data_IF_582555097021
#
_entry.id   IF_582555097021
#
_cell.length_a   1.000
_cell.length_b   1.000
_cell.length_c   1.000
_cell.angle_alpha   90.00
_cell.angle_beta   90.00
_cell.angle_gamma   90.00
#
_symmetry.space_group_name_H-M   'P 1'
#
loop_
_entity.id
_entity.type
_entity.pdbx_description
1 polymer ?
#
# COMPACT_ATOMS: atom_id res chain seq x y z
N UNK A 1 -47.26 27.74 16.61
CA UNK A 1 -46.05 27.79 15.13
C UNK A 1 -44.31 27.11 15.90
N UNK A 2 -44.68 26.00 17.10
CA UNK A 2 -43.03 25.45 17.26
C UNK A 2 -43.01 24.39 16.72
N UNK A 3 -43.34 23.77 15.70
CA UNK A 3 -43.20 22.58 15.03
C UNK A 3 -41.93 22.41 13.71
N UNK A 4 -42.31 23.77 13.02
CA UNK A 4 -41.77 24.24 12.09
C UNK A 4 -39.67 24.54 12.33
N UNK A 5 -39.40 24.92 13.77
CA UNK A 5 -37.97 24.80 14.03
C UNK A 5 -37.45 23.47 14.27
N UNK A 6 -37.70 22.78 14.33
CA UNK A 6 -37.18 21.49 14.56
C UNK A 6 -36.88 20.31 13.17
N UNK A 7 -38.07 20.76 12.53
CA UNK A 7 -38.00 20.02 11.31
C UNK A 7 -36.09 20.41 10.33
N UNK A 8 -36.39 21.96 10.62
CA UNK A 8 -35.03 22.36 9.80
C UNK A 8 -33.50 22.23 10.41
N UNK A 9 -32.92 21.36 11.73
CA UNK A 9 -32.03 20.95 12.27
C UNK A 9 -31.47 19.53 11.81
N UNK A 10 -32.52 18.82 11.51
CA UNK A 10 -32.42 17.17 11.19
C UNK A 10 -31.78 17.45 9.91
N UNK A 11 -32.36 18.20 8.72
CA UNK A 11 -32.11 18.10 7.12
C UNK A 11 -30.34 18.50 7.61
N UNK A 12 -30.07 19.82 7.88
CA UNK A 12 -29.07 20.51 8.24
C UNK A 12 -27.70 19.06 9.03
N UNK A 13 -28.55 18.50 9.79
CA UNK A 13 -27.31 17.39 10.59
C UNK A 13 -27.12 16.19 9.64
N UNK A 14 -28.27 15.47 8.74
CA UNK A 14 -28.15 14.84 7.56
C UNK A 14 -26.89 15.05 5.98
N UNK A 15 -26.84 16.67 5.91
CA UNK A 15 -25.95 17.47 5.10
C UNK A 15 -24.55 17.37 4.98
N UNK A 16 -24.19 16.74 6.55
CA UNK A 16 -22.74 16.75 7.47
C UNK A 16 -22.04 15.18 7.80
N UNK A 17 -23.07 14.34 7.53
CA UNK A 17 -22.70 12.68 7.19
C UNK A 17 -21.85 12.87 5.98
N UNK A 18 -20.18 13.03 6.14
CA UNK A 18 -19.50 12.65 4.88
C UNK A 18 -19.07 11.24 5.12
N UNK A 19 -19.49 10.65 4.08
CA UNK A 19 -18.89 9.54 3.80
C UNK A 19 -17.77 9.19 4.72
N UNK A 20 -17.37 7.93 5.12
CA UNK A 20 -16.37 7.37 5.50
C UNK A 20 -15.59 7.44 4.59
N UNK A 21 -14.51 8.20 4.59
CA UNK A 21 -13.93 8.05 3.12
C UNK A 21 -12.89 6.20 3.85
N UNK A 22 -12.92 6.45 1.57
CA UNK A 22 -11.98 5.36 1.75
C UNK A 22 -10.63 5.00 2.56
N UNK A 23 -9.96 4.36 2.92
CA UNK A 23 -9.06 4.34 3.90
C UNK A 23 -7.82 3.73 2.80
N UNK A 24 -7.41 4.75 1.78
CA UNK A 24 -6.43 3.97 1.41
C UNK A 24 -4.96 4.85 2.50
N UNK A 25 -4.20 3.40 2.41
CA UNK A 25 -3.18 3.88 3.40
C UNK A 25 -2.05 4.10 2.65
N UNK A 26 -1.23 4.56 3.16
CA UNK A 26 -0.38 5.18 1.88
C UNK A 26 1.11 4.60 2.76
N UNK A 27 2.37 4.16 1.43
CA UNK A 27 3.56 3.79 2.47
C UNK A 27 4.81 4.06 1.52
N UNK A 28 5.94 4.92 2.29
CA UNK A 28 7.46 5.22 1.56
C UNK A 28 7.73 3.91 1.63
N UNK A 29 8.51 3.17 0.98
CA UNK A 29 9.10 1.95 0.42
C UNK A 29 10.94 2.50 0.43
N UNK A 30 11.86 1.68 1.56
CA UNK A 30 12.55 1.61 1.56
C UNK A 30 13.09 0.07 1.23
N UNK A 31 14.73 -0.09 0.84
CA UNK A 31 15.57 -1.14 0.84
C UNK A 31 15.46 -1.96 1.83
N UNK A 32 15.11 -3.37 1.89
CA UNK A 32 15.49 -4.22 3.38
C UNK A 32 17.11 -4.49 3.50
N UNK A 33 17.22 -3.33 4.06
CA UNK A 33 19.00 -3.51 3.81
C UNK A 33 19.43 -4.38 5.11
N UNK A 34 21.04 -4.75 4.18
CA UNK A 34 21.83 -5.66 5.39
C UNK A 34 23.21 -6.24 4.23
N UNK A 35 24.61 -5.82 4.39
CA UNK A 35 25.48 -6.29 3.56
C UNK A 35 25.85 -5.39 2.31
N UNK A 36 26.81 -6.09 1.30
CA UNK A 36 27.40 -5.06 0.23
C UNK A 36 26.62 -4.96 -0.73
N UNK A 37 25.22 -5.09 -0.76
CA UNK A 37 24.77 -5.05 -2.18
C UNK A 37 23.23 -4.65 -1.18
N UNK A 38 22.69 -3.71 -1.01
CA UNK A 38 21.26 -3.53 -0.52
C UNK A 38 20.32 -3.38 -1.12
N UNK A 39 18.93 -4.19 -1.41
CA UNK A 39 18.17 -4.21 -2.64
C UNK A 39 17.36 -4.55 -1.69
N UNK A 40 16.29 -4.13 -2.40
CA UNK A 40 14.90 -4.14 -2.61
C UNK A 40 14.07 -5.15 -3.70
N UNK A 41 14.68 -5.05 -4.95
CA UNK A 41 14.64 -5.69 -6.20
C UNK A 41 15.67 -6.80 -6.02
N UNK A 42 15.32 -8.02 -6.89
CA UNK A 42 16.48 -9.03 -7.06
C UNK A 42 15.47 -10.19 -8.42
N UNK A 43 17.15 -9.66 -9.08
CA UNK A 43 16.06 -10.47 -10.50
C UNK A 43 16.66 -11.89 -11.29
N UNK A 44 16.87 -12.40 -10.01
CA UNK A 44 17.43 -13.97 -10.00
C UNK A 44 18.17 -14.21 -11.10
N UNK A 45 19.28 -13.53 -11.20
CA UNK A 45 19.97 -13.82 -12.48
C UNK A 45 20.10 -13.58 -13.74
N UNK A 46 18.67 -12.86 -14.12
CA UNK A 46 18.13 -13.06 -15.33
C UNK A 46 18.76 -12.48 -16.61
N UNK A 47 19.89 -11.38 -16.11
CA UNK A 47 20.50 -10.57 -16.88
C UNK A 47 22.34 -10.59 -16.45
N UNK A 48 22.44 -10.96 -15.05
CA UNK A 48 23.56 -11.45 -15.23
C UNK A 48 24.04 -12.29 -13.97
N UNK A 49 24.98 -13.17 -14.03
CA UNK A 49 25.77 -14.08 -12.39
C UNK A 49 26.40 -13.13 -11.29
N UNK A 50 26.26 -11.97 -11.73
CA UNK A 50 27.28 -10.66 -10.51
C UNK A 50 26.34 -10.60 -9.85
N UNK A 51 26.50 -10.86 -8.52
CA UNK A 51 25.82 -10.88 -7.19
C UNK A 51 25.28 -9.39 -6.95
N UNK A 52 25.71 -8.79 -7.28
CA UNK A 52 25.14 -7.06 -7.24
C UNK A 52 24.71 -6.20 -8.34
N UNK A 53 24.87 -6.64 -9.64
CA UNK A 53 24.38 -5.80 -10.95
C UNK A 53 22.87 -6.63 -10.75
N UNK A 54 22.31 -7.99 -10.55
CA UNK A 54 21.09 -8.38 -10.41
C UNK A 54 19.95 -7.84 -9.06
N UNK A 55 20.60 -7.20 -8.42
CA UNK A 55 20.24 -6.13 -7.10
C UNK A 55 20.19 -4.72 -7.48
N UNK A 56 18.52 -4.43 -7.29
CA UNK A 56 18.30 -2.68 -7.38
C UNK A 56 17.71 -2.86 -6.49
N UNK A 57 18.24 -1.49 -6.11
CA UNK A 57 17.73 -0.57 -4.69
C UNK A 57 16.36 0.42 -4.72
N UNK A 58 15.83 0.22 -4.06
CA UNK A 58 14.92 0.98 -4.50
C UNK A 58 15.05 2.62 -4.24
N UNK A 59 14.54 3.73 -5.11
CA UNK A 59 14.64 5.05 -4.94
C UNK A 59 13.72 5.89 -4.10
N UNK A 60 13.96 6.84 -3.95
CA UNK A 60 13.22 8.18 -3.20
C UNK A 60 11.81 8.15 -3.91
N UNK A 61 10.80 8.02 -3.98
CA UNK A 61 9.53 8.45 -4.35
C UNK A 61 8.59 6.63 -4.71
N UNK A 62 9.24 5.84 -4.48
CA UNK A 62 8.75 4.00 -4.53
C UNK A 62 7.82 4.41 -3.01
N UNK A 63 6.64 3.70 -3.72
CA UNK A 63 5.32 3.98 -2.98
C UNK A 63 4.73 2.55 -2.71
N UNK A 64 4.04 2.29 -1.60
CA UNK A 64 2.89 1.29 -1.45
C UNK A 64 2.03 1.83 -1.22
N UNK A 65 0.47 1.38 -1.89
CA UNK A 65 -0.74 1.80 -1.06
C UNK A 65 -1.38 0.55 -1.38
N UNK A 66 -1.86 0.61 -0.03
CA UNK A 66 -3.44 -0.80 0.22
C UNK A 66 -4.72 0.42 0.13
N UNK A 67 -5.80 0.17 -0.64
CA UNK A 67 -6.92 0.60 -0.71
C UNK A 67 -7.96 -0.79 0.15
N UNK A 68 -8.13 -0.69 1.37
CA UNK A 68 -8.94 -1.46 1.82
C UNK A 68 -10.42 -2.09 1.72
N UNK A 69 -10.94 -1.03 0.98
CA UNK A 69 -12.09 -1.08 0.64
C UNK A 69 -12.41 -2.07 -0.87
N UNK A 70 -11.52 -1.62 -1.40
CA UNK A 70 -11.59 -2.71 -2.85
C UNK A 70 -10.39 -4.13 -2.68
N UNK A 71 -9.77 -3.91 -1.55
CA UNK A 71 -9.21 -5.26 -1.11
C UNK A 71 -7.82 -5.29 -2.44
N UNK A 72 -7.59 -4.31 -3.03
CA UNK A 72 -6.04 -3.69 -3.67
C UNK A 72 -5.12 -2.95 -3.29
N UNK A 73 -4.06 -3.22 -3.92
CA UNK A 73 -2.87 -2.70 -3.39
C UNK A 73 -2.20 -2.26 -4.55
N UNK A 74 -1.02 -1.19 -4.83
CA UNK A 74 -0.35 -0.77 -5.83
C UNK A 74 1.17 -0.30 -5.25
N UNK A 75 2.06 -0.99 -6.48
CA UNK A 75 3.51 -0.80 -5.94
C UNK A 75 4.12 0.03 -7.25
N UNK A 76 4.90 1.28 -6.63
CA UNK A 76 5.26 1.86 -7.92
C UNK A 76 6.21 2.60 -7.64
N UNK A 77 7.23 2.94 -8.57
CA UNK A 77 8.48 3.52 -8.40
C UNK A 77 9.43 3.15 -8.93
N UNK A 78 10.74 3.33 -8.66
CA UNK A 78 12.14 2.67 -9.44
C UNK A 78 12.95 2.35 -8.20
N UNK A 79 14.27 1.42 -9.04
CA UNK A 79 15.11 0.36 -8.31
C UNK A 79 16.30 0.68 -9.12
N UNK A 80 17.53 1.04 -8.43
CA UNK A 80 18.80 1.10 -9.49
C UNK A 80 19.71 0.07 -9.58
N UNK A 81 20.50 -0.34 -10.02
CA UNK A 81 21.60 -1.66 -9.56
C UNK A 81 22.69 -0.72 -9.46
N UNK A 82 23.68 -1.79 -9.44
CA UNK A 82 25.55 -1.20 -9.43
C UNK A 82 25.91 -0.55 -10.84
N UNK A 83 25.14 -0.52 -11.76
CA UNK A 83 25.68 -0.33 -12.59
C UNK A 83 25.09 0.92 -13.69
N UNK A 84 23.79 1.54 -12.38
CA UNK A 84 22.92 2.43 -12.99
C UNK A 84 21.90 2.32 -13.82
N UNK A 85 21.68 0.85 -14.18
CA UNK A 85 20.18 0.69 -14.43
C UNK A 85 19.19 0.70 -13.93
N UNK A 86 18.46 1.05 -14.35
CA UNK A 86 17.18 1.56 -13.65
C UNK A 86 15.65 0.46 -14.71
N UNK A 87 15.33 0.35 -12.89
CA UNK A 87 14.14 -0.53 -13.06
C UNK A 87 12.80 0.08 -12.63
N UNK A 88 11.78 0.40 -13.39
CA UNK A 88 10.53 1.10 -13.25
C UNK A 88 9.79 -0.06 -12.64
N UNK A 89 9.10 -0.09 -11.81
CA UNK A 89 8.17 -0.65 -11.16
C UNK A 89 6.77 -0.05 -11.28
N UNK A 90 5.94 -0.43 -11.54
CA UNK A 90 4.20 -0.69 -11.43
C UNK A 90 3.49 -1.84 -11.85
N UNK A 91 2.85 -2.02 -10.32
CA UNK A 91 2.20 -3.59 -9.96
C UNK A 91 1.14 -3.36 -9.25
N UNK A 92 0.17 -3.73 -9.41
CA UNK A 92 -1.06 -3.57 -8.82
C UNK A 92 -1.51 -5.13 -8.02
N UNK A 93 -1.90 -5.19 -7.09
CA UNK A 93 -1.99 -6.23 -6.26
C UNK A 93 -3.81 -6.41 -5.74
N UNK A 94 -4.22 -7.57 -5.92
CA UNK A 94 -5.82 -7.54 -5.73
C UNK A 94 -5.77 -9.13 -4.25
N UNK A 95 -6.86 -9.16 -4.20
CA UNK A 95 -7.66 -10.66 -3.37
C UNK A 95 -6.65 -9.77 -1.86
N UNK A 96 -6.82 -9.13 -1.10
CA UNK A 96 -6.63 -8.69 -0.22
C UNK A 96 -7.15 -9.95 0.83
N UNK A 97 -6.40 -10.18 1.62
CA UNK A 97 -6.60 -11.50 3.02
C UNK A 97 -5.76 -10.81 4.77
N UNK A 98 -6.57 -11.30 5.25
CA UNK A 98 -5.81 -10.66 6.45
C UNK A 98 -5.26 -12.23 7.75
N UNK A 99 -5.27 -13.02 6.38
CA UNK A 99 -4.88 -14.46 7.00
C UNK A 99 -4.89 -15.45 6.11
N UNK A 100 -3.99 -16.42 6.34
CA UNK A 100 -3.81 -17.28 5.36
C UNK A 100 -4.44 -18.57 5.61
N UNK A 101 -5.09 -18.87 7.12
CA UNK A 101 -5.62 -20.58 7.53
C UNK A 101 -6.79 -20.38 6.63
N UNK A 102 -6.72 -21.83 6.18
CA UNK A 102 -7.53 -22.43 5.34
C UNK A 102 -7.89 -22.03 4.28
N UNK A 103 -6.92 -21.40 3.58
CA UNK A 103 -7.03 -20.92 2.26
C UNK A 103 -6.50 -21.48 1.39
N UNK A 104 -5.10 -22.31 1.99
CA UNK A 104 -4.38 -23.25 0.90
C UNK A 104 -2.88 -22.65 0.43
N UNK A 105 -2.73 -21.43 0.40
CA UNK A 105 -1.76 -20.56 0.31
C UNK A 105 -0.42 -20.55 1.45
N UNK A 106 0.30 -20.46 0.77
CA UNK A 106 1.82 -20.42 1.42
C UNK A 106 2.48 -19.30 1.63
N UNK A 107 3.15 -18.95 3.13
CA UNK A 107 3.51 -17.98 3.73
C UNK A 107 4.98 -17.80 2.77
N UNK A 108 5.37 -16.70 1.85
CA UNK A 108 6.55 -16.70 1.72
C UNK A 108 7.95 -17.29 2.56
N UNK A 109 8.46 -18.09 2.78
CA UNK A 109 9.49 -18.78 3.19
C UNK A 109 10.91 -17.67 3.13
N UNK A 110 11.32 -16.94 4.63
CA UNK A 110 12.43 -16.44 4.72
C UNK A 110 12.54 -15.01 5.74
N UNK A 111 11.14 -14.76 5.52
CA UNK A 111 10.69 -13.29 6.68
C UNK A 111 10.78 -14.30 8.33
N UNK A 112 9.88 -13.08 9.18
CA UNK A 112 9.90 -13.21 10.34
C UNK A 112 8.73 -14.64 10.24
N UNK A 113 7.99 -15.04 11.48
CA UNK A 113 7.51 -16.15 11.46
C UNK A 113 6.19 -15.27 10.69
N UNK A 114 5.10 -16.04 10.70
CA UNK A 114 3.93 -15.86 10.20
C UNK A 114 3.52 -15.41 11.45
N UNK A 115 2.62 -14.49 11.36
CA UNK A 115 1.53 -14.03 12.30
C UNK A 115 0.35 -13.06 11.68
N UNK A 116 -0.99 -13.83 11.57
CA UNK A 116 -2.15 -13.63 11.05
C UNK A 116 -2.49 -12.02 11.98
N UNK A 117 -2.10 -11.97 13.11
CA UNK A 117 -2.45 -10.86 14.09
C UNK A 117 -1.97 -9.24 13.47
N UNK A 118 -1.17 -9.82 12.98
CA UNK A 118 -0.32 -8.57 12.19
C UNK A 118 0.79 -8.57 10.31
N UNK A 119 0.05 -9.48 10.67
CA UNK A 119 0.13 -9.50 8.67
C UNK A 119 -0.55 -9.47 7.96
N UNK A 120 -0.82 -9.02 6.19
CA UNK A 120 -1.70 -9.05 5.42
C UNK A 120 -1.10 -9.73 4.19
N UNK A 121 -1.84 -10.11 3.46
CA UNK A 121 -2.09 -10.59 2.15
C UNK A 121 -1.98 -10.08 0.74
N UNK A 122 -2.14 -10.25 -0.50
CA UNK A 122 -2.56 -10.42 -1.65
C UNK A 122 -2.47 -11.41 -2.19
N UNK A 123 -3.02 -12.53 -3.28
CA UNK A 123 -3.33 -13.37 -3.32
C UNK A 123 -3.00 -13.36 -5.11
N UNK A 124 -3.15 -11.96 -5.72
CA UNK A 124 -2.99 -12.52 -7.17
C UNK A 124 -2.49 -10.75 -7.52
N UNK A 125 -1.76 -10.31 -8.47
CA UNK A 125 -1.53 -9.00 -9.00
C UNK A 125 -0.90 -9.17 -10.31
N UNK A 126 -1.08 -8.13 -10.81
CA UNK A 126 -0.51 -7.79 -12.59
C UNK A 126 0.53 -6.68 -12.18
N UNK A 127 0.93 -6.20 -13.75
CA UNK A 127 1.71 -5.31 -13.98
C UNK A 127 3.05 -5.35 -14.43
N UNK A 128 3.92 -4.34 -14.33
CA UNK A 128 5.63 -4.43 -15.27
C UNK A 128 6.03 -3.99 -14.74
N UNK A 129 7.44 -4.83 -14.87
CA UNK A 129 8.67 -3.74 -14.31
C UNK A 129 9.82 -3.28 -15.94
N UNK A 130 9.63 -2.55 -16.25
CA UNK A 130 10.85 -1.97 -17.22
C UNK A 130 12.54 -1.50 -16.71
N UNK A 131 13.46 -2.49 -17.71
CA UNK A 131 15.07 -2.26 -17.02
C UNK A 131 15.29 -2.07 -19.06
N UNK A 132 15.94 -1.33 -18.87
CA UNK A 132 16.98 -0.70 -19.65
C UNK A 132 15.98 -0.91 -21.45
N UNK A 133 14.72 0.23 -21.12
CA UNK A 133 13.85 -0.02 -22.13
C UNK A 133 13.13 -1.53 -22.55
N UNK A 134 13.23 -2.44 -21.42
CA UNK A 134 12.73 -3.93 -22.23
C UNK A 134 11.08 -3.99 -20.91
N UNK A 135 9.83 -4.11 -20.98
CA UNK A 135 9.06 -4.91 -20.64
C UNK A 135 9.26 -6.19 -19.92
N UNK A 136 9.25 -6.10 -18.93
CA UNK A 136 9.01 -7.93 -18.22
C UNK A 136 7.56 -7.67 -16.95
N UNK A 137 6.63 -8.96 -17.40
CA UNK A 137 5.35 -8.65 -17.25
C UNK A 137 5.18 -9.63 -15.97
N UNK A 138 4.27 -9.32 -14.91
CA UNK A 138 3.82 -10.39 -13.71
C UNK A 138 3.19 -11.77 -14.70
N UNK A 139 3.47 -12.66 -14.72
CA UNK A 139 2.70 -13.72 -14.98
C UNK A 139 1.44 -13.86 -14.93
N UNK A 140 0.61 -13.59 -15.46
CA UNK A 140 -1.15 -13.53 -14.97
C UNK A 140 -1.85 -14.77 -14.77
N UNK A 141 -1.30 -16.12 -15.12
CA UNK A 141 -1.39 -17.21 -14.67
C UNK A 141 -0.83 -17.64 -13.36
N UNK A 142 0.05 -17.05 -12.49
CA UNK A 142 0.82 -17.53 -11.64
C UNK A 142 1.67 -16.40 -10.92
N UNK A 143 0.90 -15.42 -10.51
CA UNK A 143 1.87 -13.98 -10.26
C UNK A 143 3.16 -13.77 -9.34
N UNK A 144 2.61 -14.48 -8.67
CA UNK A 144 3.54 -15.33 -7.22
C UNK A 144 3.85 -16.45 -7.78
N UNK A 145 5.27 -16.78 -6.71
CA UNK A 145 6.14 -18.22 -7.07
C UNK A 145 5.27 -19.51 -6.47
N UNK A 146 4.47 -19.79 -7.64
CA UNK A 146 3.18 -21.57 -7.03
C UNK A 146 2.33 -20.52 -6.02
N UNK A 147 1.84 -21.24 -4.92
CA UNK A 147 1.14 -21.08 -4.33
C UNK A 147 1.43 -19.87 -2.95
N UNK A 148 2.49 -18.93 -3.29
CA UNK A 148 3.09 -18.08 -2.70
C UNK A 148 2.37 -16.73 -2.67
N UNK A 149 2.34 -15.78 -1.94
CA UNK A 149 1.77 -14.64 -2.09
C UNK A 149 2.46 -13.33 -1.43
N UNK A 150 1.95 -12.36 -1.67
CA UNK A 150 2.64 -10.97 -0.87
C UNK A 150 1.91 -10.89 -0.16
N UNK A 151 3.06 -10.64 0.99
CA UNK A 151 2.95 -10.17 1.72
C UNK A 151 3.19 -9.27 2.70
N UNK A 152 2.21 -8.37 3.37
CA UNK A 152 2.82 -7.16 4.28
C UNK A 152 2.14 -6.86 5.93
N UNK A 153 3.11 -5.92 6.55
CA UNK A 153 3.11 -5.94 7.63
C UNK A 153 4.21 -6.46 8.83
N UNK A 154 3.92 -6.37 9.90
CA UNK A 154 5.17 -6.54 11.04
C UNK A 154 6.29 -7.62 10.94
N UNK A 155 7.21 -7.73 10.71
CA UNK A 155 7.71 -9.58 10.38
C UNK A 155 7.33 -9.54 8.98
N UNK A 156 6.93 -9.22 8.05
CA UNK A 156 6.70 -9.80 6.50
C UNK A 156 8.15 -9.51 5.75
N UNK A 157 9.07 -8.54 6.29
CA UNK A 157 10.05 -7.95 5.07
C UNK A 157 11.04 -9.57 5.61
N UNK A 158 11.56 -9.61 4.54
CA UNK A 158 12.33 -11.52 4.79
C UNK A 158 13.67 -10.79 5.05
N UNK A 159 14.65 -9.72 5.25
CA UNK A 159 15.94 -9.45 5.47
C UNK A 159 15.77 -9.10 6.54
N UNK A 160 14.89 -7.81 7.05
CA UNK A 160 15.11 -7.33 7.98
C UNK A 160 14.35 -7.67 9.24
N UNK A 161 12.76 -8.27 8.87
CA UNK A 161 12.00 -8.48 10.09
C UNK A 161 11.28 -7.02 10.39
N UNK A 162 11.57 -6.60 9.60
CA UNK A 162 10.36 -5.14 10.00
C UNK A 162 9.31 -4.75 9.87
N UNK A 163 8.97 -4.19 10.05
CA UNK A 163 7.40 -3.71 9.43
C UNK A 163 8.00 -3.26 7.66
N UNK A 164 7.38 -4.51 6.91
CA UNK A 164 7.29 -3.82 5.57
C UNK A 164 6.85 -4.82 4.76
N UNK A 165 7.15 -5.40 3.70
CA UNK A 165 6.62 -6.24 2.85
C UNK A 165 7.69 -7.23 2.10
N UNK A 166 7.16 -8.71 1.25
CA UNK A 166 7.97 -9.18 0.04
C UNK A 166 6.91 -9.93 -0.25
N UNK A 167 7.55 -10.48 -1.29
CA UNK A 167 7.02 -11.65 -2.74
C UNK A 167 7.90 -11.94 -3.52
N UNK A 168 7.48 -13.30 -3.65
CA UNK A 168 8.78 -13.76 -4.89
C UNK A 168 7.62 -13.63 -6.51
N UNK A 169 7.97 -12.82 -7.07
CA UNK A 169 7.19 -12.63 -8.44
C UNK A 169 7.45 -13.68 -9.44
N UNK A 170 6.68 -14.02 -10.08
CA UNK A 170 6.96 -14.99 -11.56
C UNK A 170 6.28 -13.92 -12.72
N UNK A 171 7.47 -13.35 -13.11
CA UNK A 171 8.16 -12.80 -14.49
C UNK A 171 8.09 -13.54 -15.67
N UNK A 172 7.71 -12.90 -16.75
CA UNK A 172 8.04 -12.89 -18.22
C UNK A 172 8.21 -12.13 -18.45
N UNK A 173 9.47 -12.44 -19.60
CA UNK A 173 10.50 -11.90 -20.47
C UNK A 173 9.45 -10.58 -21.57
N UNK A 174 10.31 -10.11 -22.55
CA UNK A 174 9.40 -9.22 -22.91
C UNK A 174 9.13 -10.16 -24.68
N UNK A 175 9.40 -11.20 -24.86
CA UNK A 175 8.76 -12.35 -25.55
C UNK A 175 7.40 -13.30 -25.22
N UNK A 176 7.52 -13.16 -23.93
CA UNK A 176 6.35 -13.95 -22.89
C UNK A 176 6.79 -15.03 -22.74
N UNK A 177 8.20 -15.41 -22.58
CA UNK A 177 8.91 -16.38 -21.90
C UNK A 177 9.20 -16.74 -20.09
N UNK A 178 8.67 -17.70 -19.53
CA UNK A 178 8.46 -17.41 -17.85
C UNK A 178 10.39 -17.60 -17.80
N UNK A 179 10.17 -16.61 -16.88
CA UNK A 179 11.80 -16.14 -16.10
C UNK A 179 11.90 -17.03 -14.69
N UNK A 180 13.26 -17.07 -13.90
CA UNK A 180 13.02 -17.66 -12.74
C UNK A 180 12.47 -16.04 -12.27
N UNK A 181 11.78 -16.78 -10.94
CA UNK A 181 11.44 -15.81 -10.35
C UNK A 181 11.98 -14.97 -9.09
N UNK A 182 11.79 -13.09 -9.26
CA UNK A 182 12.11 -12.14 -9.18
C UNK A 182 11.80 -11.91 -7.85
N UNK A 183 12.43 -11.47 -6.59
CA UNK A 183 12.34 -11.23 -5.60
C UNK A 183 12.29 -9.67 -5.01
N UNK A 184 10.97 -9.25 -4.23
CA UNK A 184 10.92 -8.02 -4.09
C UNK A 184 10.63 -8.22 -2.34
N UNK A 185 11.58 -7.34 -1.66
CA UNK A 185 11.31 -6.96 -0.12
C UNK A 185 12.13 -5.65 0.43
N UNK A 186 11.30 -5.34 1.02
CA UNK A 186 11.19 -3.97 1.48
C UNK A 186 10.76 -3.63 2.58
N UNK A 187 11.00 -2.44 3.35
CA UNK A 187 10.60 -1.69 4.69
C UNK A 187 9.69 -0.44 4.22
N UNK A 188 8.55 -0.84 5.01
CA UNK A 188 7.67 0.54 5.03
C UNK A 188 7.59 1.50 5.99
N UNK A 189 7.38 2.85 5.96
CA UNK A 189 6.94 3.62 6.70
C UNK A 189 6.02 4.50 5.83
N UNK A 190 4.95 4.71 7.19
CA UNK A 190 3.65 5.30 6.48
C UNK A 190 3.66 6.52 6.72
N UNK A 191 2.87 6.90 5.38
CA UNK A 191 3.06 8.25 4.38
C UNK A 191 1.61 8.70 5.09
N UNK A 192 2.15 10.06 5.44
CA UNK A 192 0.50 10.85 6.06
C UNK A 192 -0.34 11.06 4.75
N UNK A 193 -1.45 10.52 5.49
CA UNK A 193 -2.71 10.36 4.10
C UNK A 193 -3.16 12.19 4.63
N UNK A 194 -3.33 13.26 3.55
CA UNK A 194 -3.68 14.35 4.05
C UNK A 194 -5.37 14.33 4.15
N UNK A 195 -5.78 13.65 5.35
CA UNK A 195 -7.11 13.80 5.50
C UNK A 195 -8.02 15.03 5.44
N UNK A 196 -8.64 15.41 4.32
CA UNK A 196 -8.98 16.85 4.70
C UNK A 196 -10.02 17.12 6.17
N UNK A 197 -9.54 18.36 6.80
CA UNK A 197 -10.23 18.50 8.09
C UNK A 197 -11.80 18.58 8.07
N UNK A 198 -11.73 16.99 9.28
CA UNK A 198 -13.35 16.85 9.27
C UNK A 198 -14.05 18.00 9.30
N UNK A 199 -15.22 17.88 8.39
CA UNK A 199 -16.42 18.90 8.65
C UNK A 199 -17.41 18.64 9.66
N UNK A 200 -17.10 18.02 10.91
CA UNK A 200 -16.92 18.14 12.50
C UNK A 200 -16.48 19.55 12.95
N UNK A 201 -15.06 20.04 12.46
CA UNK A 201 -14.48 21.31 12.91
C UNK A 201 -15.25 22.40 12.51
N UNK A 202 -15.45 22.44 11.12
CA UNK A 202 -16.33 23.69 10.99
C UNK A 202 -18.12 23.48 11.32
N UNK A 203 -18.74 22.51 11.60
CA UNK A 203 -19.66 22.60 11.69
C UNK A 203 -19.97 22.79 13.70
N UNK A 204 -19.16 22.44 14.43
CA UNK A 204 -18.65 22.35 16.14
C UNK A 204 -18.16 24.65 15.78
N UNK A 205 -17.77 25.23 15.22
CA UNK A 205 -18.09 26.33 14.89
C UNK A 205 -18.83 27.00 14.48
N UNK A 206 -19.85 26.29 13.71
CA UNK A 206 -20.68 26.88 13.28
C UNK A 206 -21.73 26.65 14.61
N UNK A 207 -22.29 25.94 15.52
CA UNK A 207 -22.79 25.67 16.50
C UNK A 207 -22.23 26.33 17.27
N UNK A 208 -21.12 26.71 17.31
CA UNK A 208 -20.72 28.00 18.64
C UNK A 208 -21.12 29.07 18.03
N UNK A 209 -21.25 29.79 16.96
CA UNK A 209 -21.60 30.79 16.68
C UNK A 209 -22.80 31.19 16.32
N UNK A 210 -23.83 30.09 16.46
CA UNK A 210 -25.45 29.85 16.43
C UNK A 210 -25.29 30.20 18.13
N UNK A 211 -24.97 29.75 18.90
CA UNK A 211 -25.27 29.32 20.20
C UNK A 211 -24.79 30.59 21.04
N UNK A 212 -24.00 31.46 20.60
CA UNK A 212 -23.73 32.94 20.90
C UNK A 212 -24.43 33.98 20.49
N UNK A 213 -25.36 33.57 18.90
CA UNK A 213 -26.36 34.19 18.60
C UNK A 213 -27.36 34.36 19.61
N UNK A 214 -27.95 33.02 19.71
CA UNK A 214 -29.09 32.90 20.88
C UNK A 214 -28.96 33.70 22.08
N UNK A 215 -27.31 33.34 22.79
CA UNK A 215 -27.13 34.26 23.65
C UNK A 215 -27.24 35.78 24.02
N UNK A 216 -27.13 36.50 22.19
CA UNK A 216 -27.17 37.70 22.41
C UNK A 216 -28.67 38.12 22.34
N UNK A 217 -29.63 37.86 21.71
CA UNK A 217 -31.28 38.21 21.66
C UNK A 217 -31.39 38.22 23.20
N UNK A 218 -30.92 36.84 23.77
CA UNK A 218 -31.62 37.16 25.03
C UNK A 218 -31.61 38.33 25.73
N UNK A 219 -30.46 38.91 25.72
CA UNK A 219 -29.97 40.71 26.38
C UNK A 219 -31.19 41.76 25.49
N UNK A 220 -31.15 41.80 24.72
CA UNK A 220 -32.16 42.44 23.81
C UNK A 220 -33.58 42.31 24.26
N UNK A 221 -34.28 41.09 24.49
CA UNK A 221 -35.43 41.28 24.64
C UNK A 221 -36.19 40.88 26.22
N UNK A 222 -35.07 41.24 27.23
CA UNK A 222 -35.11 41.66 28.51
C UNK A 222 -35.38 43.23 29.37
#
# INVERSE_FOLDING_TARGET
MKIKLATGAAIIAMAFAAPAQAEVINYDVSNATGGNCPHGLWTNNAFTSDSCNKRYAFQDGTTFSVDTDNGTGTFTGTAINQLGEVATLDLTLSGLLDTLDGTGFDYKAGGGPYDPATQDYFTDAMGTIMIGGQIFTLNPMDPFAGNTVFQFGPGANDFTRDFGGSSWLNILDPHGNALRHWDINFDLTHAPTQVPAPAGLALFGLGLLGAWGMRRRRKVAA
#
